data_IF_989693641250
#
_entry.id   IF_989693641250
#
_cell.length_a   1.000
_cell.length_b   1.000
_cell.length_c   1.000
_cell.angle_alpha   90.00
_cell.angle_beta   90.00
_cell.angle_gamma   90.00
#
_symmetry.space_group_name_H-M   'P 1'
#
loop_
_entity.id
_entity.type
_entity.pdbx_description
1 polymer ?
#
# COMPACT_ATOMS: atom_id res chain seq x y z
N UNK A 1 15.66 -5.16 3.92
CA UNK A 1 15.46 -4.96 4.80
C UNK A 1 16.11 -6.16 5.93
N UNK A 2 16.69 -5.67 7.23
CA UNK A 2 17.19 -6.69 7.84
C UNK A 2 16.23 -7.99 8.13
N UNK A 3 16.90 -8.93 8.13
CA UNK A 3 16.20 -9.74 9.50
C UNK A 3 14.55 -10.56 9.65
N UNK A 4 14.03 -11.16 8.57
CA UNK A 4 13.24 -12.16 8.69
C UNK A 4 12.18 -12.39 9.53
N UNK A 5 11.21 -11.22 9.95
CA UNK A 5 10.30 -10.28 10.92
C UNK A 5 9.04 -11.08 9.45
N UNK A 6 7.92 -11.92 10.21
CA UNK A 6 6.75 -11.92 9.46
C UNK A 6 6.08 -10.49 9.32
N UNK A 7 5.35 -10.38 8.23
CA UNK A 7 4.35 -8.68 7.92
C UNK A 7 4.46 -8.99 6.55
N UNK A 8 4.05 -7.89 5.65
CA UNK A 8 3.80 -7.32 4.54
C UNK A 8 5.14 -6.24 4.00
N UNK A 9 4.75 -6.23 2.66
CA UNK A 9 5.47 -5.88 1.62
C UNK A 9 4.61 -4.73 0.54
N UNK A 10 4.36 -3.50 0.92
CA UNK A 10 3.48 -2.90 0.03
C UNK A 10 4.38 -1.98 -1.09
N UNK A 11 3.51 -2.10 -2.26
CA UNK A 11 4.14 -1.37 -3.49
C UNK A 11 3.42 -0.49 -4.18
N UNK A 12 3.11 0.42 -4.40
CA UNK A 12 2.35 1.55 -4.75
C UNK A 12 2.79 2.36 -6.43
N UNK A 13 1.50 2.07 -6.81
CA UNK A 13 1.90 2.94 -8.55
C UNK A 13 0.64 3.82 -8.77
N UNK A 14 0.79 5.45 -9.17
CA UNK A 14 -0.49 5.50 -10.08
C UNK A 14 -0.43 4.82 -11.37
N UNK A 15 -1.67 4.93 -11.55
CA UNK A 15 -2.21 4.59 -13.02
C UNK A 15 -2.53 5.51 -14.03
N UNK A 16 -2.39 4.90 -15.63
CA UNK A 16 -2.88 6.09 -16.11
C UNK A 16 -3.73 7.02 -15.94
N UNK A 17 -5.17 6.06 -15.48
CA UNK A 17 -5.89 7.24 -15.08
C UNK A 17 -6.73 8.18 -14.04
N UNK A 18 -5.16 8.06 -13.45
CA UNK A 18 -5.28 8.66 -12.40
C UNK A 18 -5.25 7.75 -10.87
N UNK A 19 -5.59 5.98 -10.91
CA UNK A 19 -5.59 5.68 -9.68
C UNK A 19 -4.61 5.34 -9.19
N UNK A 20 -4.70 5.24 -7.48
CA UNK A 20 -3.34 4.51 -6.91
C UNK A 20 -3.68 2.68 -6.99
N UNK A 21 -2.94 2.31 -7.26
CA UNK A 21 -2.26 0.67 -7.61
C UNK A 21 -1.96 0.88 -6.33
N UNK A 22 -2.39 -0.44 -5.26
CA UNK A 22 -1.58 -0.94 -3.83
C UNK A 22 -1.41 -2.32 -4.10
N UNK A 23 0.02 -3.05 -4.26
CA UNK A 23 -0.04 -3.98 -4.44
C UNK A 23 0.73 -4.54 -2.56
N UNK A 24 0.06 -5.65 -1.82
CA UNK A 24 0.18 -5.90 -0.80
C UNK A 24 0.83 -7.47 -1.00
N UNK A 25 2.07 -7.75 -0.55
CA UNK A 25 2.77 -9.37 -1.07
C UNK A 25 2.77 -9.80 1.02
N UNK A 26 2.21 -10.64 1.14
CA UNK A 26 3.00 -11.50 2.23
C UNK A 26 4.24 -11.63 2.48
N UNK A 27 4.90 -11.16 3.52
CA UNK A 27 6.61 -11.40 3.77
C UNK A 27 6.26 -12.68 4.60
N UNK A 28 6.31 -14.05 4.75
CA UNK A 28 6.23 -15.08 5.37
C UNK A 28 7.66 -15.78 4.79
N UNK A 29 7.91 -16.72 5.75
CA UNK A 29 9.08 -17.61 5.96
C UNK A 29 8.95 -18.32 4.58
N UNK A 30 7.90 -18.56 4.48
CA UNK A 30 6.90 -19.44 3.29
C UNK A 30 6.49 -18.68 1.38
N UNK A 31 7.21 -19.27 1.04
CA UNK A 31 7.06 -18.21 -0.66
C UNK A 31 5.48 -18.49 -1.08
N UNK A 32 4.82 -19.18 -0.85
CA UNK A 32 3.51 -19.88 -1.28
C UNK A 32 2.11 -18.94 -1.06
N UNK A 33 2.29 -17.10 -0.48
CA UNK A 33 1.15 -16.39 -0.52
C UNK A 33 1.42 -15.68 -1.53
N UNK A 34 -0.09 -15.57 -2.33
CA UNK A 34 -0.31 -14.60 -3.35
C UNK A 34 -0.28 -12.96 -2.51
N UNK A 35 0.55 -12.12 -3.70
CA UNK A 35 0.29 -10.82 -3.59
C UNK A 35 -1.64 -10.52 -3.88
N UNK A 36 -2.28 -9.44 -2.94
CA UNK A 36 -3.18 -8.76 -3.26
C UNK A 36 -2.93 -7.12 -3.71
N UNK A 37 -3.93 -6.65 -5.54
CA UNK A 37 -3.57 -5.63 -5.69
C UNK A 37 -5.06 -5.24 -5.63
N UNK A 38 -5.13 -3.67 -5.06
CA UNK A 38 -6.24 -2.69 -4.99
C UNK A 38 -5.92 -1.84 -5.99
N UNK A 39 -7.42 -1.19 -6.27
CA UNK A 39 -6.95 0.19 -7.24
C UNK A 39 -8.14 0.88 -6.40
N UNK A 40 -7.44 1.79 -5.90
CA UNK A 40 -8.41 3.21 -4.91
C UNK A 40 -8.28 4.06 -5.97
N UNK A 41 -9.60 4.88 -6.49
CA UNK A 41 -9.62 6.02 -7.08
C UNK A 41 -9.24 7.10 -5.93
N UNK A 42 -8.91 8.62 -6.56
CA UNK A 42 -9.00 9.84 -6.17
C UNK A 42 -9.45 9.91 -4.58
N UNK A 43 -11.00 9.46 -4.27
CA UNK A 43 -11.72 9.76 -3.70
C UNK A 43 -11.68 8.61 -2.76
N UNK A 44 -11.71 7.55 -3.19
CA UNK A 44 -11.08 6.55 -1.42
C UNK A 44 -9.62 6.60 -1.10
N UNK A 45 -8.92 7.27 -1.89
CA UNK A 45 -7.85 7.77 -1.35
C UNK A 45 -7.65 8.22 -0.22
N UNK A 46 -8.42 9.66 -0.63
CA UNK A 46 -8.82 10.78 0.55
C UNK A 46 -9.46 10.04 2.05
N UNK A 47 -10.91 9.50 1.54
CA UNK A 47 -11.53 8.74 2.74
C UNK A 47 -10.12 7.44 3.53
N UNK A 48 -8.90 7.24 2.88
CA UNK A 48 -8.47 6.48 3.83
C UNK A 48 -7.47 7.57 4.04
N UNK A 49 -7.46 8.37 3.57
CA UNK A 49 -6.07 9.24 4.70
C UNK A 49 -6.53 10.27 6.06
N UNK A 50 -9.01 10.55 5.28
CA UNK A 50 -9.44 10.65 6.77
C UNK A 50 -9.20 9.77 7.70
N UNK A 51 -9.74 8.19 7.72
CA UNK A 51 -9.62 7.19 8.50
C UNK A 51 -8.20 7.09 9.15
N UNK A 52 -7.43 7.11 8.32
CA UNK A 52 -5.83 6.88 9.30
C UNK A 52 -5.32 8.07 10.21
N UNK A 53 -6.47 9.37 9.79
CA UNK A 53 -5.27 10.62 10.70
C UNK A 53 -4.12 10.79 10.16
N UNK A 54 -3.58 10.48 8.91
CA UNK A 54 -2.66 10.36 8.58
C UNK A 54 -2.44 12.38 8.12
N UNK A 55 -1.95 12.96 8.93
CA UNK A 55 -1.50 14.35 8.10
C UNK A 55 -0.73 14.15 7.20
N UNK A 56 -0.66 14.52 6.13
CA UNK A 56 0.58 14.90 5.54
C UNK A 56 1.48 15.31 5.96
N UNK A 57 3.02 14.93 6.22
CA UNK A 57 4.42 15.29 6.29
C UNK A 57 4.00 17.03 5.79
N UNK A 58 4.31 18.26 6.39
CA UNK A 58 4.41 19.55 6.33
C UNK A 58 5.50 19.35 5.31
N UNK A 59 5.20 20.14 3.90
CA UNK A 59 6.40 20.86 3.06
C UNK A 59 7.35 20.84 3.68
N UNK A 60 8.54 20.14 3.22
CA UNK A 60 10.18 20.52 3.26
C UNK A 60 10.31 21.89 2.73
#
# INVERSE_FOLDING_TARGET
MPNGELGYVFKSAVTANGCLMLCITPHARRRDFHSKVYVLTADEVRALIEALAVMPDGPE
#
